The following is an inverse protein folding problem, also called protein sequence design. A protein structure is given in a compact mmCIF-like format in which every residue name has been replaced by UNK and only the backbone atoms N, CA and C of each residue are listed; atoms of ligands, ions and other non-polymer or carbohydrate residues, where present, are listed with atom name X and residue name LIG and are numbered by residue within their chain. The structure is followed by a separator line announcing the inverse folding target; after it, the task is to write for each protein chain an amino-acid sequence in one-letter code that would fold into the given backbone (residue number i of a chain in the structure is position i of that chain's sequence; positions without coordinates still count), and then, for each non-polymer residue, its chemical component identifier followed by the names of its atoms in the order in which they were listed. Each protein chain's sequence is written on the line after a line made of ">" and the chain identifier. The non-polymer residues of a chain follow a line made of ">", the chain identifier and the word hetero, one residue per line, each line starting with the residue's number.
data_IF_837256774415
#
_entry.id   IF_837256774415
#
_cell.length_a   1.000
_cell.length_b   1.000
_cell.length_c   1.000
_cell.angle_alpha   90.00
_cell.angle_beta   90.00
_cell.angle_gamma   90.00
#
_symmetry.space_group_name_H-M   'P 1'
#
loop_
_entity.id
_entity.type
_entity.pdbx_description
1 polymer ?
#
# COMPACT_ATOMS: atom_id res chain seq x y z
N UNK A 1 10.55 42.58 -44.03
CA UNK A 1 8.97 42.34 -43.21
C UNK A 1 9.03 41.48 -42.32
N UNK A 2 8.85 41.81 -40.69
CA UNK A 2 8.48 41.34 -39.43
C UNK A 2 7.68 40.24 -39.65
N UNK A 3 7.81 39.10 -39.09
CA UNK A 3 7.12 38.47 -37.95
C UNK A 3 7.60 36.81 -37.75
N UNK A 4 7.07 36.54 -36.53
CA UNK A 4 8.01 36.26 -35.17
C UNK A 4 7.54 34.92 -35.10
N UNK A 5 8.60 34.06 -34.35
CA UNK A 5 7.84 33.38 -32.94
C UNK A 5 6.63 32.06 -33.45
N UNK A 6 6.86 31.11 -34.19
CA UNK A 6 5.76 30.04 -34.03
C UNK A 6 6.38 28.95 -33.26
N UNK A 7 5.88 28.83 -31.99
CA UNK A 7 6.51 27.23 -31.17
C UNK A 7 7.57 26.68 -30.48
N UNK A 8 8.21 27.62 -29.68
CA UNK A 8 8.74 26.88 -28.23
C UNK A 8 6.94 26.39 -27.19
N UNK A 9 6.81 25.22 -28.25
CA UNK A 9 5.92 24.08 -27.50
C UNK A 9 6.75 23.26 -26.67
N UNK A 10 7.86 24.44 -25.52
CA UNK A 10 8.40 23.74 -24.61
C UNK A 10 7.13 23.86 -23.64
N UNK A 11 6.73 21.98 -23.94
CA UNK A 11 5.68 22.06 -22.32
C UNK A 11 7.12 21.26 -21.62
N UNK A 12 6.73 22.12 -20.59
CA UNK A 12 7.87 21.72 -19.79
C UNK A 12 7.72 20.61 -19.12
N UNK A 13 8.07 19.44 -19.57
CA UNK A 13 8.31 18.21 -18.94
C UNK A 13 9.43 18.57 -17.23
N UNK A 14 8.57 17.92 -16.51
CA UNK A 14 9.02 17.95 -15.40
C UNK A 14 10.73 17.94 -15.34
N UNK A 15 11.85 18.92 -14.62
CA UNK A 15 12.93 18.58 -14.60
C UNK A 15 13.13 17.33 -13.34
N UNK A 16 13.56 16.48 -14.40
CA UNK A 16 13.89 15.15 -13.56
C UNK A 16 14.37 15.58 -11.87
N UNK A 17 15.07 16.46 -11.59
CA UNK A 17 15.22 16.91 -10.00
C UNK A 17 14.14 17.60 -9.05
N UNK A 18 13.38 17.65 -9.71
CA UNK A 18 11.71 18.06 -9.38
C UNK A 18 11.40 17.46 -8.94
N UNK A 19 10.98 16.28 -9.83
CA UNK A 19 10.15 15.01 -9.69
C UNK A 19 10.72 14.24 -8.78
N UNK A 20 11.83 14.00 -8.34
CA UNK A 20 12.66 13.17 -7.56
C UNK A 20 12.52 13.83 -5.82
N UNK A 21 12.61 15.30 -5.94
CA UNK A 21 12.18 16.06 -4.92
C UNK A 21 10.76 15.57 -4.43
N UNK A 22 9.74 15.56 -5.21
CA UNK A 22 8.08 15.52 -4.44
C UNK A 22 8.47 14.00 -4.29
N UNK A 23 8.61 13.22 -5.15
CA UNK A 23 8.65 11.64 -4.62
C UNK A 23 8.99 11.49 -3.30
N UNK A 24 10.36 12.08 -2.81
CA UNK A 24 10.90 12.42 -2.07
C UNK A 24 9.97 12.70 -0.63
N UNK A 25 9.24 13.93 -0.94
CA UNK A 25 8.77 14.90 -0.25
C UNK A 25 7.09 13.39 0.03
N UNK A 26 6.58 13.39 -0.54
CA UNK A 26 5.48 12.34 -0.61
C UNK A 26 5.66 11.11 -0.04
N UNK A 27 7.33 10.62 0.13
CA UNK A 27 7.59 9.23 0.56
C UNK A 27 7.70 9.76 1.82
N UNK A 28 7.94 10.80 2.49
CA UNK A 28 8.36 10.89 3.86
C UNK A 28 6.86 11.50 4.80
N UNK A 29 6.12 11.95 3.81
CA UNK A 29 4.68 12.29 4.71
C UNK A 29 3.69 10.99 4.35
N UNK A 30 4.41 9.98 3.85
CA UNK A 30 3.83 8.50 3.74
C UNK A 30 4.12 7.51 5.22
N UNK A 31 5.89 7.81 5.08
CA UNK A 31 6.43 7.51 6.24
C UNK A 31 5.71 8.03 7.61
N UNK A 32 5.52 8.94 7.91
CA UNK A 32 5.49 9.37 8.97
C UNK A 32 3.42 9.13 9.13
N UNK A 33 2.70 9.34 8.32
CA UNK A 33 1.80 8.86 8.51
C UNK A 33 1.52 7.28 8.52
N UNK A 34 2.40 6.21 8.32
CA UNK A 34 2.63 5.09 8.82
C UNK A 34 2.62 5.47 10.33
N UNK A 35 4.33 5.44 10.78
CA UNK A 35 4.24 5.57 11.91
C UNK A 35 3.15 6.47 13.01
N UNK A 36 2.82 7.29 12.56
CA UNK A 36 1.95 8.07 13.21
C UNK A 36 0.17 7.23 13.37
N UNK A 37 -0.06 6.31 12.44
CA UNK A 37 -1.24 5.61 12.53
C UNK A 37 -0.50 3.93 13.27
N UNK A 38 1.05 4.12 13.37
CA UNK A 38 1.50 2.90 14.43
C UNK A 38 1.44 3.12 15.82
N UNK A 39 1.44 4.58 15.81
CA UNK A 39 1.72 4.99 17.35
C UNK A 39 0.26 5.54 17.99
N UNK A 40 -1.06 5.70 17.08
CA UNK A 40 -2.39 5.68 17.83
C UNK A 40 -2.67 4.12 17.51
N UNK A 41 -2.43 3.34 16.27
CA UNK A 41 -2.99 2.05 16.60
C UNK A 41 -2.37 1.72 17.85
N UNK A 42 -1.39 2.11 18.49
CA UNK A 42 -0.92 1.23 20.09
C UNK A 42 -1.10 1.76 20.87
N UNK A 43 -1.69 3.03 21.25
CA UNK A 43 -2.04 3.24 22.15
C UNK A 43 -3.45 3.27 22.20
N UNK A 44 -4.56 3.03 21.37
CA UNK A 44 -5.93 2.55 21.44
C UNK A 44 -5.77 1.24 22.00
N UNK A 45 -4.86 0.40 21.37
CA UNK A 45 -4.91 -1.05 21.41
C UNK A 45 -3.61 -1.64 22.04
N UNK A 46 -3.53 -1.80 23.30
CA UNK A 46 -2.45 -2.43 24.14
C UNK A 46 -2.85 -3.70 24.89
N UNK A 47 -3.35 -4.97 24.05
CA UNK A 47 -3.32 -5.95 24.28
C UNK A 47 -2.49 -7.02 24.07
N UNK A 48 -2.73 -8.34 23.76
CA UNK A 48 -1.68 -8.90 23.27
C UNK A 48 -0.91 -8.93 21.99
N UNK A 49 -1.95 -7.73 20.54
CA UNK A 49 -1.33 -8.19 19.50
C UNK A 49 -1.68 -6.27 19.20
N UNK A 50 -1.03 -5.98 20.39
CA UNK A 50 -0.79 -4.23 20.03
C UNK A 50 -0.05 -3.85 18.70
N UNK A 51 1.48 -4.76 19.04
CA UNK A 51 2.23 -4.29 18.02
C UNK A 51 2.14 -5.01 16.28
N UNK A 52 1.79 -6.49 16.26
CA UNK A 52 1.01 -6.51 15.05
C UNK A 52 0.28 -5.16 13.99
N UNK A 53 -0.65 -5.34 15.19
CA UNK A 53 -1.85 -4.81 14.95
C UNK A 53 -1.74 -3.02 14.18
N UNK A 54 -0.72 -2.76 15.04
CA UNK A 54 -0.34 -1.40 15.23
C UNK A 54 0.55 -1.02 13.47
N UNK A 55 1.45 -2.23 13.38
CA UNK A 55 2.41 -2.07 12.23
C UNK A 55 1.29 -2.33 11.14
N UNK A 56 -0.12 -3.49 11.13
CA UNK A 56 -1.06 -3.26 9.90
C UNK A 56 -1.71 -1.81 9.80
N UNK A 57 -1.88 -1.31 10.53
CA UNK A 57 -2.74 -0.06 10.89
C UNK A 57 -1.93 1.10 9.85
N UNK A 58 -0.57 1.11 10.42
CA UNK A 58 0.55 2.16 9.96
C UNK A 58 0.86 1.75 8.37
N UNK A 59 0.91 0.60 8.18
CA UNK A 59 1.14 0.00 7.02
C UNK A 59 0.32 0.66 5.94
N UNK A 60 -1.08 0.01 6.31
CA UNK A 60 -1.99 1.07 5.39
C UNK A 60 -1.90 2.29 5.24
N UNK A 61 -2.44 2.98 6.13
CA UNK A 61 -2.26 4.24 6.50
C UNK A 61 -1.29 4.73 5.22
N UNK A 62 0.08 4.25 5.85
CA UNK A 62 0.65 5.27 4.63
C UNK A 62 0.93 4.88 3.26
N UNK A 63 0.64 3.38 2.97
CA UNK A 63 0.19 3.12 1.98
C UNK A 63 -0.45 3.59 1.05
N UNK A 64 -2.00 3.90 1.54
CA UNK A 64 -2.87 4.91 1.17
C UNK A 64 -2.89 6.68 0.72
N UNK A 65 -2.09 7.07 1.86
CA UNK A 65 -1.94 8.28 1.77
C UNK A 65 -0.68 8.79 0.59
N UNK A 66 0.04 8.03 0.24
CA UNK A 66 1.03 8.11 -0.42
C UNK A 66 0.37 7.81 -1.79
N UNK A 67 -0.57 6.89 -2.26
CA UNK A 67 -1.29 6.74 -2.92
C UNK A 67 -2.11 7.94 -3.68
N UNK A 68 -3.00 8.59 -2.54
CA UNK A 68 -3.57 9.50 -2.66
C UNK A 68 -2.79 11.05 -3.62
N UNK A 69 -1.33 11.10 -2.57
CA UNK A 69 -0.48 11.94 -2.89
C UNK A 69 0.15 11.92 -4.32
N UNK A 70 0.37 10.60 -4.98
CA UNK A 70 0.96 10.44 -5.71
C UNK A 70 0.08 10.47 -7.38
N UNK A 71 -1.26 9.96 -6.88
CA UNK A 71 -2.22 10.08 -8.04
C UNK A 71 -2.41 11.96 -7.84
N UNK A 72 -2.76 12.44 -7.03
CA UNK A 72 -3.06 13.97 -7.08
C UNK A 72 -2.18 14.68 -7.44
N UNK A 73 -0.37 14.78 -7.16
CA UNK A 73 0.26 15.55 -7.93
C UNK A 73 1.18 15.40 -9.00
N UNK A 74 1.53 13.73 -8.99
CA UNK A 74 2.67 13.48 -10.42
C UNK A 74 1.84 12.88 -11.18
N UNK A 75 0.71 12.24 -11.01
CA UNK A 75 -0.37 11.50 -12.39
C UNK A 75 -1.33 12.27 -12.72
N UNK A 76 -1.52 14.13 -12.13
CA UNK A 76 -2.13 15.01 -12.59
C UNK A 76 -1.65 15.52 -14.42
N UNK A 77 -0.37 14.78 -14.90
CA UNK A 77 0.66 15.74 -15.70
C UNK A 77 0.86 14.89 -16.98
N UNK A 78 0.99 13.57 -17.06
CA UNK A 78 1.04 12.49 -18.02
C UNK A 78 -0.03 12.02 -19.18
N UNK A 79 0.06 12.61 -19.71
CA UNK A 79 -0.95 12.15 -21.06
C UNK A 79 -0.18 10.61 -21.17
N UNK A 80 -1.10 9.30 -20.94
CA UNK A 80 -0.46 7.70 -21.58
C UNK A 80 -0.39 7.27 -20.23
N UNK A 81 -1.29 6.05 -20.09
CA UNK A 81 -0.78 5.12 -19.24
C UNK A 81 -0.19 4.54 -18.18
N UNK A 82 0.26 5.25 -17.38
CA UNK A 82 1.22 5.20 -16.46
C UNK A 82 0.39 4.70 -15.06
N UNK A 83 -0.43 5.90 -14.97
CA UNK A 83 -1.90 5.54 -14.04
C UNK A 83 -2.60 4.25 -14.12
N UNK A 84 -2.61 3.30 -15.36
CA UNK A 84 -2.97 2.40 -15.11
C UNK A 84 -2.07 1.22 -14.44
N UNK A 85 -0.95 1.64 -14.62
CA UNK A 85 0.47 -0.01 -14.02
C UNK A 85 0.19 0.67 -12.58
N UNK A 86 0.45 1.81 -12.21
CA UNK A 86 0.17 2.42 -10.87
C UNK A 86 -0.83 1.98 -9.91
N UNK A 87 -1.82 2.42 -10.56
CA UNK A 87 -2.94 1.72 -9.85
C UNK A 87 -3.00 -0.27 -10.11
N UNK A 88 -2.69 -0.95 -11.06
CA UNK A 88 -2.30 -2.10 -10.68
C UNK A 88 -1.60 -2.35 -9.72
N UNK A 89 -0.33 -1.81 -9.71
CA UNK A 89 0.48 -2.08 -8.39
C UNK A 89 0.05 -1.85 -7.24
N UNK A 90 -0.79 -1.11 -7.06
CA UNK A 90 -1.35 -0.52 -5.46
C UNK A 90 -2.07 -1.38 -5.17
N UNK A 91 -3.24 -2.16 -6.13
CA UNK A 91 -4.21 -2.90 -6.02
C UNK A 91 -3.15 -4.12 -5.36
N UNK A 92 -2.20 -4.41 -6.33
CA UNK A 92 -1.41 -5.89 -6.24
C UNK A 92 -0.68 -5.68 -4.85
N UNK A 93 -0.25 -5.14 -3.98
CA UNK A 93 0.37 -4.77 -2.74
C UNK A 93 -0.73 -4.56 -1.74
N UNK A 94 -2.18 -3.62 -2.00
CA UNK A 94 -3.08 -3.68 -1.31
C UNK A 94 -3.34 -5.11 -0.45
N UNK A 95 -3.50 -5.99 -1.95
CA UNK A 95 -4.24 -7.33 -1.60
C UNK A 95 -3.61 -8.21 -1.44
N UNK A 96 -1.95 -8.35 -1.04
CA UNK A 96 -1.13 -8.88 -0.78
C UNK A 96 -0.68 -8.71 0.86
N UNK A 97 -1.13 -7.58 1.53
CA UNK A 97 -1.27 -7.11 2.71
C UNK A 97 -2.46 -7.80 3.03
N UNK A 98 -3.54 -7.91 2.33
CA UNK A 98 -4.80 -7.79 3.33
C UNK A 98 -4.45 -9.61 3.15
N UNK A 99 -3.77 -10.00 2.61
CA UNK A 99 -4.00 -11.89 2.38
C UNK A 99 -3.12 -12.30 3.77
N UNK A 100 -1.69 -11.19 4.08
CA UNK A 100 -1.17 -11.74 4.92
C UNK A 100 -2.11 -11.15 6.48
N UNK A 101 -2.78 -10.38 6.58
CA UNK A 101 -3.52 -9.94 7.57
C UNK A 101 -4.63 -11.01 7.96
N UNK A 102 -4.79 -11.94 6.92
CA UNK A 102 -5.87 -12.59 6.69
C UNK A 102 -4.94 -14.22 7.61
N UNK A 103 -4.04 -14.49 7.39
CA UNK A 103 -2.77 -15.51 7.19
C UNK A 103 -2.58 -15.13 8.97
N UNK A 104 -2.00 -14.04 9.35
CA UNK A 104 -2.04 -13.43 10.89
C UNK A 104 -3.13 -13.64 11.95
N UNK A 105 -4.33 -13.27 11.29
CA UNK A 105 -5.43 -13.50 12.15
C UNK A 105 -5.86 -14.82 12.21
N UNK A 106 -6.02 -15.61 11.34
CA UNK A 106 -6.19 -16.93 11.61
C UNK A 106 -4.92 -17.73 13.10
N UNK A 107 -3.59 -17.58 12.40
CA UNK A 107 -2.44 -18.15 13.29
C UNK A 107 -2.73 -17.68 14.65
N UNK A 108 -2.88 -16.43 15.21
CA UNK A 108 -3.09 -15.30 16.38
C UNK A 108 -4.15 -15.88 17.00
N UNK A 109 -5.32 -16.08 16.62
CA UNK A 109 -6.75 -16.65 17.25
C UNK A 109 -6.67 -18.01 17.16
N UNK A 110 -6.03 -18.57 16.73
CA UNK A 110 -5.82 -20.32 16.90
C UNK A 110 -4.46 -20.33 17.92
N UNK A 111 -3.64 -19.55 18.27
CA UNK A 111 -2.48 -19.51 19.26
C UNK A 111 -3.45 -18.21 21.14
N UNK A 112 -4.41 -17.91 20.60
CA UNK A 112 -5.01 -17.17 21.93
C UNK A 112 -6.28 -17.84 22.41
N UNK A 113 -6.37 -18.96 21.65
CA UNK A 113 -7.89 -20.19 21.79
C UNK A 113 -7.62 -21.55 22.76
N UNK A 114 -6.03 -21.35 21.90
CA UNK A 114 -5.67 -23.25 22.64
C UNK A 114 -3.86 -23.50 23.14
N UNK A 115 -3.70 -22.02 23.19
CA UNK A 115 -2.09 -21.76 23.56
C UNK A 115 -1.13 -22.73 23.58
N UNK A 116 -0.93 -23.54 22.57
CA UNK A 116 -0.59 -24.10 22.18
C UNK A 116 0.30 -23.90 21.08
N UNK A 117 1.71 -24.30 20.69
CA UNK A 117 1.84 -24.09 19.25
C UNK A 117 1.92 -24.56 18.54
N UNK A 118 1.51 -26.27 18.47
CA UNK A 118 0.53 -26.82 17.10
C UNK A 118 -0.47 -25.98 17.24
N UNK A 119 -1.61 -25.49 18.04
CA UNK A 119 -2.50 -24.74 17.32
C UNK A 119 -2.12 -23.94 16.34
N UNK A 120 -1.14 -23.01 17.12
CA UNK A 120 -0.67 -21.92 16.28
C UNK A 120 -0.09 -21.90 15.08
N UNK A 121 0.44 -23.29 14.75
CA UNK A 121 1.31 -23.90 13.29
C UNK A 121 -0.46 -24.21 12.27
N UNK A 122 -1.35 -25.06 13.04
CA UNK A 122 -2.47 -25.56 12.14
C UNK A 122 -3.40 -24.06 12.00
N UNK A 123 -3.56 -22.78 13.25
CA UNK A 123 -3.87 -22.18 12.54
C UNK A 123 -3.20 -21.23 11.51
N UNK A 124 -1.95 -21.24 11.81
CA UNK A 124 -1.09 -20.42 9.99
C UNK A 124 -1.37 -21.35 8.89
N UNK A 125 -1.38 -22.29 9.08
CA UNK A 125 -1.57 -23.39 7.95
C UNK A 125 -2.74 -23.10 7.17
N UNK A 126 -3.93 -22.89 8.16
CA UNK A 126 -4.96 -22.46 7.54
C UNK A 126 -5.27 -21.30 7.31
N UNK A 127 -4.39 -20.21 7.51
CA UNK A 127 -4.60 -18.59 7.27
C UNK A 127 -4.12 -18.83 5.81
N UNK A 128 -2.84 -19.72 5.74
CA UNK A 128 -2.15 -19.70 4.19
C UNK A 128 -2.75 -20.15 3.69
N UNK A 129 -3.58 -20.71 3.61
CA UNK A 129 -4.48 -21.59 2.69
C UNK A 129 -5.66 -20.27 2.35
N UNK A 130 -6.51 -19.90 3.48
CA UNK A 130 -7.56 -19.58 3.05
C UNK A 130 -6.86 -17.95 2.25
N UNK A 131 -5.83 -17.62 2.61
CA UNK A 131 -4.68 -16.18 2.12
C UNK A 131 -4.49 -16.46 0.75
N UNK A 132 -4.30 -17.96 -0.11
CA UNK A 132 -4.00 -18.30 -1.09
C UNK A 132 -5.54 -18.31 -1.87
N UNK A 133 -6.21 -18.82 -1.59
CA UNK A 133 -7.82 -18.74 -2.13
C UNK A 133 -8.49 -17.43 -2.34
N UNK A 134 -8.27 -16.49 -1.35
CA UNK A 134 -8.31 -15.15 -1.43
C UNK A 134 -7.58 -14.64 -2.53
N UNK A 135 -5.92 -14.51 -2.25
CA UNK A 135 -5.58 -13.96 -3.68
C UNK A 135 -5.99 -14.34 -4.89
N UNK A 136 -5.63 -15.76 -4.69
CA UNK A 136 -6.36 -16.44 -6.19
C UNK A 136 -7.33 -15.74 -7.00
N UNK A 137 -8.39 -15.63 -6.14
CA UNK A 137 -9.53 -14.69 -6.66
C UNK A 137 -9.49 -13.39 -7.22
N UNK A 138 -8.73 -12.91 -6.12
CA UNK A 138 -8.39 -11.17 -6.68
C UNK A 138 -7.44 -11.36 -7.35
N UNK A 139 -6.40 -12.28 -7.84
CA UNK A 139 -5.77 -12.14 -8.75
C UNK A 139 -6.53 -12.32 -10.23
N UNK A 140 -7.49 -13.11 -10.10
CA UNK A 140 -7.92 -13.45 -11.42
C UNK A 140 -9.43 -12.80 -11.26
N UNK A 141 -9.83 -11.95 -10.71
CA UNK A 141 -10.37 -10.16 -10.34
C UNK A 141 -10.19 -9.50 -11.44
N UNK A 142 -8.38 -9.03 -10.54
CA UNK A 142 -7.93 -7.57 -11.14
C UNK A 142 -6.88 -7.24 -11.79
N UNK A 143 -5.93 -9.04 -11.99
CA UNK A 143 -5.04 -8.47 -12.54
C UNK A 143 -5.00 -10.03 -14.12
N UNK A 144 -5.74 -10.28 -14.22
CA UNK A 144 -6.01 -11.20 -15.24
C UNK A 144 -7.52 -11.46 -15.66
N UNK A 145 -8.29 -10.41 -15.55
CA UNK A 145 -9.38 -10.02 -15.98
C UNK A 145 -9.34 -8.72 -17.16
#
# INVERSE_FOLDING_TARGET
>A
MNSPASTQAATAAFSRSRLVFWYAVFAAISMAANLGGQKLAYLVYQATFAVPLSVCVGTAAGLVVKYLLDKAWIFRYEHRSVAHGARTFALYVLMGLGTTFVFWAVEFAASALFHTENARLVGGALGLMIGYVTKYQLDKRFVFA
#
